data_IF_494359789415
#
_entry.id   IF_494359789415
#
_cell.length_a   1.000
_cell.length_b   1.000
_cell.length_c   1.000
_cell.angle_alpha   90.00
_cell.angle_beta   90.00
_cell.angle_gamma   90.00
#
_symmetry.space_group_name_H-M   'P 1'
#
loop_
_entity.id
_entity.type
_entity.pdbx_description
1 polymer ?
#
# COMPACT_ATOMS: atom_id res chain seq x y z
N UNK A 1 20.65 2.46 -19.06
CA UNK A 1 19.50 2.99 -17.91
C UNK A 1 18.70 2.16 -17.88
N UNK A 2 18.29 1.67 -16.78
CA UNK A 2 17.52 0.56 -15.72
C UNK A 2 16.10 0.32 -16.96
N UNK A 3 16.12 -0.78 -16.96
CA UNK A 3 15.07 -1.28 -17.99
C UNK A 3 13.49 -0.88 -16.92
N UNK A 4 12.26 -0.70 -17.72
CA UNK A 4 11.43 -0.22 -17.16
C UNK A 4 10.71 -1.31 -16.09
N UNK A 5 10.45 -2.72 -16.40
CA UNK A 5 10.38 -3.37 -15.73
C UNK A 5 11.00 -3.54 -14.78
N UNK A 6 12.43 -3.68 -14.31
CA UNK A 6 13.04 -3.32 -13.03
C UNK A 6 12.96 -1.99 -12.36
N UNK A 7 12.71 -1.33 -13.02
CA UNK A 7 12.47 0.25 -11.82
C UNK A 7 10.78 0.19 -11.80
N UNK A 8 9.81 -0.47 -12.29
CA UNK A 8 8.40 -1.10 -11.62
C UNK A 8 8.59 -1.60 -10.42
N UNK A 9 9.67 -3.17 -10.39
CA UNK A 9 9.62 -4.38 -9.40
C UNK A 9 9.87 -3.26 -8.14
N UNK A 10 11.28 -2.67 -8.50
CA UNK A 10 11.75 -1.83 -7.14
C UNK A 10 10.99 -0.48 -6.48
N UNK A 11 10.26 0.21 -7.55
CA UNK A 11 9.04 0.87 -6.54
C UNK A 11 8.09 0.08 -6.19
N UNK A 12 7.35 -0.60 -6.41
CA UNK A 12 6.00 -2.15 -5.96
C UNK A 12 6.78 -2.47 -4.57
N UNK A 13 8.21 -3.06 -4.80
CA UNK A 13 8.95 -3.64 -3.42
C UNK A 13 9.78 -2.70 -2.63
N UNK A 14 9.48 -1.67 -2.52
CA UNK A 14 10.79 -0.97 -1.51
C UNK A 14 9.46 0.58 -1.12
N UNK A 15 8.89 0.94 -2.90
CA UNK A 15 8.13 2.43 -2.13
C UNK A 15 6.81 1.71 -1.81
N UNK A 16 5.95 1.12 -2.13
CA UNK A 16 4.97 0.95 -2.22
C UNK A 16 4.98 0.42 -0.72
N UNK A 17 5.40 -0.74 0.26
CA UNK A 17 5.28 -1.03 1.46
C UNK A 17 5.54 -0.11 2.11
N UNK A 18 6.45 1.00 1.93
CA UNK A 18 6.61 2.19 2.42
C UNK A 18 5.47 2.74 2.50
N UNK A 19 4.99 3.13 1.55
CA UNK A 19 3.72 3.99 1.46
C UNK A 19 2.05 3.51 2.34
N UNK A 20 2.12 1.99 2.06
CA UNK A 20 1.39 1.29 2.94
C UNK A 20 1.66 1.53 4.74
N UNK A 21 2.90 1.50 4.98
CA UNK A 21 3.32 1.74 6.65
C UNK A 21 2.48 2.92 6.64
N UNK A 22 3.28 3.78 5.91
CA UNK A 22 2.74 5.03 6.25
C UNK A 22 1.39 5.44 6.33
N UNK A 23 0.65 5.23 5.02
CA UNK A 23 -0.99 5.03 5.21
C UNK A 23 -1.47 4.58 6.53
N UNK A 24 -0.85 3.48 7.18
CA UNK A 24 -1.40 2.73 8.31
C UNK A 24 -1.29 3.92 9.39
N UNK A 25 0.29 3.91 9.63
CA UNK A 25 0.83 5.03 10.78
C UNK A 25 0.20 6.41 10.75
N UNK A 26 0.13 6.53 9.44
CA UNK A 26 -0.81 8.41 9.46
C UNK A 26 -2.09 8.52 9.30
N UNK A 27 -2.78 7.43 9.72
CA UNK A 27 -4.45 7.40 9.90
C UNK A 27 -5.26 8.63 10.19
N UNK A 28 -4.63 9.61 11.21
CA UNK A 28 -5.13 10.34 11.95
C UNK A 28 -4.33 11.84 11.74
N UNK A 29 -3.47 11.99 10.90
CA UNK A 29 -2.28 13.34 10.64
C UNK A 29 -3.27 13.88 9.67
N UNK A 30 -2.60 15.50 10.24
CA UNK A 30 -2.89 16.57 8.91
C UNK A 30 -3.14 16.18 7.78
N UNK A 31 -4.09 16.74 6.73
CA UNK A 31 -3.61 17.08 5.17
C UNK A 31 -2.27 17.40 4.49
N UNK A 32 -1.78 18.16 5.33
CA UNK A 32 -0.58 18.51 5.05
C UNK A 32 0.48 17.19 4.56
N UNK A 33 0.76 16.39 5.04
CA UNK A 33 1.31 14.95 5.25
C UNK A 33 0.53 14.02 4.05
N UNK A 34 -0.97 14.08 3.99
CA UNK A 34 -1.74 13.88 2.57
C UNK A 34 -0.62 13.73 1.31
N UNK A 35 -0.64 15.32 1.31
CA UNK A 35 0.00 16.20 0.13
C UNK A 35 1.54 15.67 0.26
N UNK A 36 2.08 15.49 0.99
CA UNK A 36 3.95 15.39 1.21
C UNK A 36 3.89 13.92 0.57
N UNK A 37 2.88 12.47 1.08
CA UNK A 37 2.71 11.14 0.48
C UNK A 37 2.49 11.15 -1.26
N UNK A 38 1.72 11.89 -1.23
CA UNK A 38 0.90 12.01 -2.88
C UNK A 38 2.45 12.64 -3.68
N UNK A 39 3.14 13.42 -3.29
CA UNK A 39 4.60 13.90 -4.02
C UNK A 39 5.04 12.88 -4.43
N UNK A 40 5.24 11.88 -3.18
CA UNK A 40 6.73 11.51 -3.35
C UNK A 40 6.02 10.18 -3.90
N UNK A 41 4.64 9.76 -3.72
CA UNK A 41 3.96 8.81 -4.75
C UNK A 41 4.09 9.45 -6.53
N UNK A 42 3.98 10.94 -6.76
CA UNK A 42 4.43 11.22 -8.10
C UNK A 42 5.76 10.71 -8.55
N UNK A 43 6.49 11.26 -7.55
CA UNK A 43 8.26 11.38 -7.88
C UNK A 43 8.18 9.41 -8.23
N UNK A 44 7.83 8.80 -7.33
CA UNK A 44 8.10 7.49 -7.81
C UNK A 44 7.32 6.62 -9.11
N UNK A 45 6.81 7.37 -9.58
CA UNK A 45 5.69 6.92 -10.91
C UNK A 45 6.58 7.98 -12.24
N UNK A 46 7.30 9.11 -11.86
CA UNK A 46 7.92 9.63 -12.64
C UNK A 46 9.28 9.07 -12.56
N UNK A 47 10.05 8.30 -11.98
CA UNK A 47 10.99 7.61 -12.16
C UNK A 47 10.70 6.07 -12.69
N UNK A 48 9.63 5.17 -12.53
CA UNK A 48 9.26 3.76 -13.21
C UNK A 48 8.90 4.57 -14.89
N UNK A 49 8.47 5.21 -15.03
CA UNK A 49 8.05 5.54 -16.46
C UNK A 49 8.91 6.56 -16.77
N UNK A 50 10.52 6.35 -16.38
CA UNK A 50 11.36 7.69 -16.35
C UNK A 50 11.02 9.19 -17.60
N UNK A 51 10.07 9.78 -16.48
CA UNK A 51 9.15 11.16 -16.72
C UNK A 51 10.26 12.50 -16.49
N UNK A 52 10.56 13.05 -18.11
CA UNK A 52 10.90 14.43 -17.44
C UNK A 52 10.14 15.30 -16.30
N UNK A 53 10.36 16.76 -16.15
CA UNK A 53 10.24 17.08 -14.70
C UNK A 53 8.70 17.46 -15.10
N UNK A 54 8.49 18.57 -16.50
CA UNK A 54 7.46 18.93 -17.34
C UNK A 54 6.20 18.16 -17.80
N UNK A 55 6.74 16.62 -17.88
CA UNK A 55 5.74 15.57 -18.35
C UNK A 55 4.42 15.85 -17.77
N UNK A 56 3.54 15.45 -17.97
CA UNK A 56 2.09 15.65 -17.33
C UNK A 56 1.93 14.28 -16.76
N UNK A 57 1.78 14.01 -15.34
CA UNK A 57 2.12 12.71 -14.45
C UNK A 57 0.51 11.92 -15.01
N UNK A 58 -0.56 12.53 -14.88
CA UNK A 58 -2.20 11.73 -15.12
C UNK A 58 -1.97 10.53 -15.76
N UNK A 59 -1.96 10.49 -16.59
CA UNK A 59 -2.13 9.08 -17.78
C UNK A 59 -0.92 8.27 -17.26
N UNK A 60 -0.07 8.73 -17.04
CA UNK A 60 0.97 7.52 -15.87
C UNK A 60 0.50 6.76 -14.77
N UNK A 61 -0.32 7.66 -13.77
CA UNK A 61 -1.13 7.40 -12.83
C UNK A 61 -2.16 5.94 -13.33
N UNK A 62 -2.61 6.81 -14.09
CA UNK A 62 -4.13 5.26 -14.56
C UNK A 62 -3.22 3.82 -15.03
N UNK A 63 -1.69 4.23 -16.09
CA UNK A 63 -1.14 3.39 -16.55
C UNK A 63 -0.58 2.38 -15.47
N UNK A 64 -0.67 3.14 -14.16
CA UNK A 64 0.18 2.29 -13.44
C UNK A 64 -0.74 1.14 -12.73
N UNK A 65 -1.61 1.30 -13.00
CA UNK A 65 -2.83 0.42 -12.19
C UNK A 65 -2.65 0.23 -10.39
N UNK A 66 -2.06 0.98 -10.41
CA UNK A 66 -2.29 0.79 -8.50
C UNK A 66 -3.34 2.10 -8.34
N UNK A 67 -3.57 1.53 -6.83
CA UNK A 67 -5.34 2.49 -6.12
C UNK A 67 -4.08 3.47 -5.95
N UNK A 68 -5.00 4.75 -5.80
CA UNK A 68 -4.57 5.87 -5.36
C UNK A 68 -4.29 5.78 -3.64
N UNK A 69 -3.42 6.71 -3.23
CA UNK A 69 -3.24 6.89 -2.06
C UNK A 69 -4.63 6.92 -1.18
N UNK A 70 -5.60 7.84 -1.44
CA UNK A 70 -6.84 7.66 -0.57
C UNK A 70 -7.11 6.60 -0.66
N UNK A 71 -7.33 6.07 -1.29
CA UNK A 71 -8.42 4.20 -1.99
C UNK A 71 -7.45 3.63 -0.90
N UNK A 72 -6.46 3.82 -0.73
CA UNK A 72 -5.21 2.34 0.07
C UNK A 72 -5.56 2.83 1.44
N UNK A 73 -5.95 4.49 1.86
CA UNK A 73 -5.89 4.73 3.13
C UNK A 73 -7.01 4.47 3.86
N UNK A 74 -8.64 4.45 3.00
CA UNK A 74 -9.80 3.71 3.08
C UNK A 74 -9.32 2.67 3.27
N UNK A 75 -8.79 1.65 2.45
CA UNK A 75 -8.92 0.26 2.55
C UNK A 75 -8.39 0.09 3.94
N UNK A 76 -7.31 0.46 4.35
CA UNK A 76 -6.77 -0.35 5.64
C UNK A 76 -7.19 0.30 7.03
N UNK A 77 -8.04 2.01 6.67
CA UNK A 77 -9.20 2.07 7.67
C UNK A 77 -10.16 1.18 7.81
N UNK A 78 -10.97 0.98 6.89
CA UNK A 78 -11.57 -0.58 6.80
C UNK A 78 -11.13 -1.70 7.59
N UNK A 79 -10.07 -1.98 6.91
CA UNK A 79 -10.04 -2.98 7.70
C UNK A 79 -9.41 -3.56 8.77
N UNK A 80 -9.03 -2.19 9.34
CA UNK A 80 -8.88 -2.22 10.84
C UNK A 80 -10.16 -1.86 11.66
N UNK A 81 -11.29 -1.36 10.89
CA UNK A 81 -12.48 -1.20 11.83
C UNK A 81 -13.44 -3.03 11.75
N UNK A 82 -13.16 -3.23 10.53
CA UNK A 82 -13.52 -4.55 10.41
C UNK A 82 -12.88 -5.34 11.33
N UNK A 83 -11.76 -5.28 11.48
CA UNK A 83 -10.82 -6.36 12.54
C UNK A 83 -11.10 -5.71 14.01
N UNK A 84 -11.48 -4.51 14.15
CA UNK A 84 -11.70 -3.92 15.43
C UNK A 84 -13.33 -4.74 15.58
N UNK A 85 -14.34 -4.41 14.75
CA UNK A 85 -15.49 -5.36 14.74
C UNK A 85 -15.86 -6.56 14.93
N UNK A 86 -14.77 -7.34 14.19
CA UNK A 86 -15.11 -8.60 13.81
C UNK A 86 -14.09 -9.69 14.67
N UNK A 87 -12.98 -8.77 14.38
CA UNK A 87 -11.66 -9.70 15.42
C UNK A 87 -11.26 -9.82 16.20
N UNK A 88 -12.46 -9.50 17.22
CA UNK A 88 -12.00 -9.58 18.82
C UNK A 88 -12.83 -10.87 19.14
N UNK A 89 -13.28 -11.74 18.04
CA UNK A 89 -14.07 -12.80 18.34
C UNK A 89 -13.83 -13.98 18.24
N UNK A 90 -12.36 -14.26 17.11
CA UNK A 90 -11.85 -14.98 16.65
C UNK A 90 -10.42 -15.84 17.09
N UNK A 91 -10.28 -15.28 18.64
CA UNK A 91 -9.13 -15.72 19.40
C UNK A 91 -9.80 -16.63 20.03
N UNK A 92 -10.69 -17.46 19.59
CA UNK A 92 -11.21 -18.77 20.71
C UNK A 92 -11.46 -19.76 19.64
N UNK A 93 -10.57 -19.88 18.55
CA UNK A 93 -10.60 -21.02 17.45
C UNK A 93 -10.04 -20.88 16.69
N UNK A 94 -8.29 -21.59 17.25
CA UNK A 94 -7.62 -22.19 16.39
C UNK A 94 -7.09 -23.33 17.78
N UNK A 95 -7.53 -24.31 18.18
CA UNK A 95 -7.68 -25.60 19.09
C UNK A 95 -7.14 -26.31 17.88
N UNK A 96 -5.82 -26.33 17.17
CA UNK A 96 -5.86 -27.49 16.05
C UNK A 96 -5.84 -28.76 17.00
N UNK A 97 -6.74 -30.23 16.42
CA UNK A 97 -7.13 -31.26 17.34
C UNK A 97 -5.31 -32.31 17.13
N UNK A 98 -4.69 -32.16 18.37
CA UNK A 98 -4.12 -33.02 19.01
C UNK A 98 -4.51 -34.52 18.18
N UNK A 99 -3.49 -34.98 17.10
CA UNK A 99 -3.52 -36.08 16.37
C UNK A 99 -3.35 -36.99 17.26
N UNK A 100 -4.20 -37.74 18.17
CA UNK A 100 -4.35 -39.09 18.78
C UNK A 100 -4.71 -39.76 17.34
N UNK A 101 -3.84 -40.42 17.01
CA UNK A 101 -3.93 -42.31 16.89
C UNK A 101 -2.30 -42.52 16.36
N UNK A 102 -1.92 -43.63 17.40
CA UNK A 102 -2.20 -44.77 17.36
C UNK A 102 -1.86 -45.73 16.33
N UNK A 103 -0.36 -46.55 16.58
CA UNK A 103 0.14 -47.33 15.77
C UNK A 103 1.58 -47.51 16.45
#
# INVERSE_FOLDING_TARGET
MLSFHIRRELAMTLVLPLMDFCCLVYLELPEYFATVMQRVWHVAVRFVFGLRRDERLAPFLERMGCASLEERRRYFVGLQVYRAVYGDGAADQEQFPASTDGA
#
